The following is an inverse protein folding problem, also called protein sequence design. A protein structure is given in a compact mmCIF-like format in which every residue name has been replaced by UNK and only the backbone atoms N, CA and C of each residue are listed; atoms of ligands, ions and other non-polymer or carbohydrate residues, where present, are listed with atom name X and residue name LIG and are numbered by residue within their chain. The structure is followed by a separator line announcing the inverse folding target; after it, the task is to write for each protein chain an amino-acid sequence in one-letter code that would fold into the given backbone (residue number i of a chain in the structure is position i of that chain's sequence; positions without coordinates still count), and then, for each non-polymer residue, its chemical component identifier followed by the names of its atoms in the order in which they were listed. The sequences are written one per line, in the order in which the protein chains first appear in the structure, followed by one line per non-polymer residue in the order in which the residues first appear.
data_IF_773415131232
#
_entry.id   IF_773415131232
#
_cell.length_a   1.000
_cell.length_b   1.000
_cell.length_c   1.000
_cell.angle_alpha   90.00
_cell.angle_beta   90.00
_cell.angle_gamma   90.00
#
_symmetry.space_group_name_H-M   'P 1'
#
loop_
_entity.id
_entity.type
_entity.pdbx_description
1 polymer ?
#
# COMPACT_ATOMS: atom_id res chain seq x y z
N UNK A 1 -13.99 7.57 -4.12
CA UNK A 1 -12.51 8.01 -4.21
C UNK A 1 -12.79 9.19 -4.84
N UNK A 2 -12.67 9.61 -5.71
CA UNK A 2 -12.89 10.98 -6.74
C UNK A 2 -13.12 11.89 -5.88
N UNK A 3 -14.44 11.99 -5.30
CA UNK A 3 -15.49 12.25 -4.38
C UNK A 3 -14.23 13.13 -3.14
N UNK A 4 -14.26 11.99 -2.53
CA UNK A 4 -13.12 12.31 -1.42
C UNK A 4 -12.10 13.01 -1.83
N UNK A 5 -11.04 12.51 -3.08
CA UNK A 5 -10.12 12.93 -3.19
C UNK A 5 -10.70 15.29 -3.37
N UNK A 6 -11.52 15.42 -4.22
CA UNK A 6 -11.98 16.43 -4.14
C UNK A 6 -12.05 17.69 -2.81
N UNK A 7 -13.03 16.82 -2.17
CA UNK A 7 -13.60 17.45 -0.65
C UNK A 7 -12.37 17.60 0.37
N UNK A 8 -11.16 16.37 0.73
CA UNK A 8 -10.61 16.68 1.14
C UNK A 8 -9.59 18.07 1.10
N UNK A 9 -9.34 18.92 -0.17
CA UNK A 9 -9.14 20.19 -0.36
C UNK A 9 -9.86 21.11 0.14
N UNK A 10 -11.32 20.87 0.68
CA UNK A 10 -11.91 21.73 1.27
C UNK A 10 -12.47 21.66 2.54
N UNK A 11 -12.29 20.27 3.38
CA UNK A 11 -12.71 20.34 4.76
C UNK A 11 -11.13 19.55 5.39
N UNK A 12 -11.25 20.32 6.57
CA UNK A 12 -10.16 19.98 7.49
C UNK A 12 -10.30 18.37 7.90
N UNK A 13 -10.08 17.54 7.26
CA UNK A 13 -10.48 16.21 8.60
C UNK A 13 -8.80 15.72 8.20
N UNK A 14 -8.45 15.70 9.28
CA UNK A 14 -6.81 15.27 10.19
C UNK A 14 -5.91 13.84 9.09
N UNK A 15 -7.51 12.94 9.57
CA UNK A 15 -6.69 11.40 8.90
C UNK A 15 -8.23 10.96 8.24
N UNK A 16 -7.50 10.05 7.18
CA UNK A 16 -8.58 8.96 6.31
C UNK A 16 -8.18 7.65 6.59
N UNK A 17 -9.01 6.51 6.84
CA UNK A 17 -8.99 5.43 6.91
C UNK A 17 -9.67 4.86 5.88
N UNK A 18 -8.69 3.98 4.96
CA UNK A 18 -9.93 3.32 3.86
C UNK A 18 -9.08 1.80 4.01
N UNK A 19 -10.62 0.95 4.41
CA UNK A 19 -10.13 -0.49 4.14
C UNK A 19 -10.82 -1.13 2.55
N UNK A 20 -10.11 -1.97 2.26
CA UNK A 20 -10.35 -2.83 0.84
C UNK A 20 -10.80 -2.29 -0.11
N UNK A 21 -10.28 -0.81 -0.16
CA UNK A 21 -10.32 0.10 -1.29
C UNK A 21 -10.05 -0.67 -2.84
N UNK A 22 -9.45 -1.79 -3.06
CA UNK A 22 -8.85 -2.58 -3.76
C UNK A 22 -9.84 -3.30 -4.65
N UNK A 23 -11.25 -3.78 -3.44
CA UNK A 23 -12.29 -5.18 -4.22
C UNK A 23 -12.27 -4.83 -5.62
N UNK A 24 -12.31 -5.76 -6.03
CA UNK A 24 -13.34 -6.07 -7.40
C UNK A 24 -11.98 -5.63 -8.53
N UNK A 25 -10.82 -4.28 -8.11
CA UNK A 25 -10.34 -4.08 -9.14
C UNK A 25 -8.57 -4.23 -9.25
N UNK A 26 -7.88 -4.42 -10.52
CA UNK A 26 -6.70 -4.64 -10.59
C UNK A 26 -6.12 -4.04 -11.67
N UNK A 27 -5.05 -4.22 -12.05
CA UNK A 27 -4.43 -3.61 -13.49
C UNK A 27 -4.27 -2.09 -12.99
N UNK A 28 -4.26 -1.64 -14.64
CA UNK A 28 -4.41 -0.01 -14.56
C UNK A 28 -5.74 0.52 -13.26
N UNK A 29 -6.54 0.25 -13.22
CA UNK A 29 -7.64 1.00 -12.23
C UNK A 29 -6.71 0.80 -11.07
N UNK A 30 -6.20 -0.36 -10.55
CA UNK A 30 -5.49 -0.30 -9.03
C UNK A 30 -4.52 0.78 -9.35
N UNK A 31 -3.59 0.58 -9.96
CA UNK A 31 -2.90 1.95 -10.00
C UNK A 31 -3.31 3.32 -10.21
N UNK A 32 -4.38 3.49 -10.95
CA UNK A 32 -5.38 4.84 -10.82
C UNK A 32 -5.43 5.07 -9.63
N UNK A 33 -6.40 4.27 -8.83
CA UNK A 33 -6.47 4.07 -6.96
C UNK A 33 -4.95 4.84 -6.54
N UNK A 34 -4.04 3.74 -6.31
CA UNK A 34 -3.02 4.19 -5.54
C UNK A 34 -2.52 5.75 -6.04
N UNK A 35 -2.51 6.28 -7.12
CA UNK A 35 -2.37 7.20 -7.21
C UNK A 35 -3.05 8.71 -6.61
N UNK A 36 -4.51 8.65 -6.82
CA UNK A 36 -5.58 9.14 -6.11
C UNK A 36 -5.64 9.16 -4.66
N UNK A 37 -5.00 7.76 -4.28
CA UNK A 37 -4.31 8.08 -2.77
C UNK A 37 -3.33 8.98 -2.27
N UNK A 38 -2.20 8.55 -3.07
CA UNK A 38 -1.09 9.36 -2.98
C UNK A 38 -0.97 10.62 -3.54
N UNK A 39 -2.09 11.50 -4.28
CA UNK A 39 -2.40 12.66 -3.96
C UNK A 39 -3.35 12.89 -2.99
N UNK A 40 -4.23 12.23 -2.58
CA UNK A 40 -4.58 13.00 -1.00
C UNK A 40 -4.02 12.80 -0.02
N UNK A 41 -2.79 12.07 0.13
CA UNK A 41 -1.98 11.95 1.12
C UNK A 41 -0.92 13.42 1.13
N UNK A 42 -1.15 14.18 0.31
CA UNK A 42 -0.51 15.50 0.35
C UNK A 42 -1.14 16.01 1.12
N UNK A 43 -2.42 16.70 1.85
CA UNK A 43 -3.20 17.55 2.46
C UNK A 43 -3.98 16.47 3.35
N UNK A 44 -3.95 15.34 3.71
CA UNK A 44 -4.56 14.52 4.67
C UNK A 44 -3.88 13.34 4.91
N UNK A 45 -3.59 12.85 6.28
CA UNK A 45 -2.95 11.43 6.08
C UNK A 45 -4.61 10.22 5.95
N UNK A 46 -3.72 9.45 4.72
CA UNK A 46 -4.39 8.32 4.52
C UNK A 46 -3.70 7.19 5.17
N UNK A 47 -4.55 6.48 5.42
CA UNK A 47 -4.30 4.99 6.05
C UNK A 47 -5.01 3.84 5.10
N UNK A 48 -4.41 3.24 4.47
CA UNK A 48 -4.92 2.44 3.74
C UNK A 48 -4.21 0.72 3.72
N UNK A 49 -5.25 0.00 4.20
CA UNK A 49 -5.12 -1.52 4.33
C UNK A 49 -5.47 -2.48 2.49
N UNK A 50 -4.69 -2.74 1.92
CA UNK A 50 -4.35 -3.20 0.84
C UNK A 50 -3.39 -4.63 0.59
N UNK A 51 -3.77 -5.46 -0.36
CA UNK A 51 -2.83 -6.84 -0.80
C UNK A 51 -2.45 -6.66 -2.21
N UNK A 52 -3.11 -5.44 -2.94
CA UNK A 52 -2.49 -5.19 -4.25
C UNK A 52 -1.18 -4.40 -4.11
N UNK A 53 -0.38 -5.26 -5.14
CA UNK A 53 1.19 -4.42 -4.74
C UNK A 53 0.89 -2.73 -5.53
N UNK A 54 0.02 -2.60 -6.49
CA UNK A 54 -0.01 -1.52 -7.43
C UNK A 54 -0.29 0.01 -6.30
N UNK A 55 -1.15 -0.38 -5.48
CA UNK A 55 -1.77 0.08 -4.27
C UNK A 55 -0.73 0.93 -3.33
N UNK A 56 -0.10 -0.63 -2.65
CA UNK A 56 1.13 -0.76 -1.60
C UNK A 56 2.35 0.16 -2.43
N UNK A 57 2.35 0.05 -3.63
CA UNK A 57 3.58 0.59 -3.82
C UNK A 57 3.78 2.06 -4.19
N UNK A 58 2.41 2.87 -3.99
CA UNK A 58 2.25 4.04 -4.52
C UNK A 58 2.10 5.11 -2.51
N UNK A 59 1.97 3.92 -1.91
CA UNK A 59 2.32 4.95 -0.43
C UNK A 59 4.07 5.39 -0.42
N UNK A 60 3.43 6.77 0.34
CA UNK A 60 4.54 7.52 1.23
C UNK A 60 5.09 6.25 2.10
N UNK A 61 4.77 5.55 3.32
CA UNK A 61 5.77 4.83 4.20
C UNK A 61 4.46 3.23 4.26
N UNK A 62 5.00 2.17 4.40
CA UNK A 62 4.37 0.93 4.46
C UNK A 62 5.11 0.27 5.82
N UNK A 63 3.71 -0.53 6.31
CA UNK A 63 4.00 -1.21 7.22
C UNK A 63 3.37 -2.54 6.66
N UNK A 64 4.07 -3.61 7.30
CA UNK A 64 3.81 -4.90 6.82
C UNK A 64 3.32 -5.47 8.01
N UNK A 65 2.14 -6.00 7.99
CA UNK A 65 1.32 -6.77 9.30
C UNK A 65 1.80 -8.16 9.35
N UNK A 66 2.05 -8.79 10.05
CA UNK A 66 2.20 -10.61 10.40
C UNK A 66 1.70 -10.69 11.51
N UNK A 67 1.05 -12.22 11.40
CA UNK A 67 0.84 -12.96 12.63
C UNK A 67 1.45 -13.73 13.57
N UNK A 68 1.88 -13.62 14.95
CA UNK A 68 3.43 -14.18 15.30
C UNK A 68 2.23 -15.04 16.44
N UNK A 69 2.37 -16.72 16.60
CA UNK A 69 2.34 -17.69 17.40
C UNK A 69 3.13 -17.65 18.79
N UNK A 70 2.67 -17.04 19.76
CA UNK A 70 3.64 -17.37 21.07
C UNK A 70 2.46 -17.68 22.65
N UNK A 71 2.93 -18.30 23.00
CA UNK A 71 2.67 -19.13 23.96
C UNK A 71 1.38 -19.73 23.58
N UNK A 72 0.72 -19.75 22.54
CA UNK A 72 -0.48 -20.73 22.21
C UNK A 72 -1.50 -19.58 21.91
N UNK A 73 -1.34 -18.15 21.95
CA UNK A 73 -2.06 -17.32 21.45
C UNK A 73 -1.46 -16.79 19.92
N UNK A 74 -2.85 -15.52 19.51
CA UNK A 74 -1.40 -15.35 17.75
C UNK A 74 -1.90 -13.90 18.93
N UNK A 75 -0.87 -13.18 17.69
CA UNK A 75 -0.41 -11.99 17.99
C UNK A 75 -0.36 -11.08 16.91
N UNK A 76 -0.87 -9.99 16.91
CA UNK A 76 -0.26 -9.25 15.10
C UNK A 76 0.39 -8.18 15.72
N UNK A 77 1.63 -7.84 14.69
CA UNK A 77 2.64 -7.10 14.71
C UNK A 77 2.73 -6.03 13.33
N UNK A 78 2.90 -5.02 13.84
CA UNK A 78 2.96 -3.69 12.80
C UNK A 78 4.69 -3.21 12.52
N UNK A 79 5.10 -3.83 11.42
CA UNK A 79 6.66 -3.33 10.94
C UNK A 79 6.28 -2.62 10.09
N UNK A 80 7.21 -1.20 10.80
CA UNK A 80 7.38 -0.32 9.45
C UNK A 80 8.61 -0.92 8.30
N UNK A 81 8.51 -0.88 6.70
CA UNK A 81 9.11 -1.31 5.91
C UNK A 81 10.11 -0.09 5.79
N UNK A 82 11.52 -0.44 5.87
CA UNK A 82 12.83 0.68 5.16
C UNK A 82 12.60 0.44 3.52
N UNK A 83 13.42 0.80 2.99
CA UNK A 83 13.38 0.81 1.34
C UNK A 83 13.80 -0.57 0.59
N UNK A 84 14.36 -1.62 1.58
CA UNK A 84 14.43 -2.53 0.84
C UNK A 84 13.17 -3.85 1.41
N UNK A 85 13.36 -3.43 2.43
CA UNK A 85 11.95 -4.36 3.12
C UNK A 85 10.62 -3.95 1.85
N UNK A 86 10.45 -2.87 1.66
CA UNK A 86 9.25 -2.35 0.89
C UNK A 86 9.27 -3.01 -0.57
N UNK A 87 10.69 -3.10 -0.93
CA UNK A 87 11.01 -3.60 -2.65
C UNK A 87 10.61 -5.00 -2.66
N UNK A 88 10.98 -5.44 -1.19
CA UNK A 88 11.11 -7.01 -0.94
C UNK A 88 9.06 -7.35 -0.77
N UNK A 89 8.49 -6.82 -0.11
CA UNK A 89 7.45 -6.88 0.09
C UNK A 89 6.51 -6.80 -1.23
N UNK A 90 6.96 -5.69 -1.57
CA UNK A 90 6.30 -5.34 -3.44
C UNK A 90 6.27 -6.70 -4.46
N UNK A 91 7.42 -6.81 -4.45
CA UNK A 91 7.83 -8.27 -4.94
C UNK A 91 7.41 -9.36 -4.56
N UNK A 92 7.24 -9.62 -3.28
CA UNK A 92 6.20 -10.90 -2.10
C UNK A 92 4.77 -10.47 -2.90
N UNK A 93 4.24 -9.68 -3.45
CA UNK A 93 2.61 -9.08 -3.45
C UNK A 93 2.61 -9.44 -5.17
N UNK A 94 3.61 -9.53 -5.62
CA UNK A 94 3.57 -9.76 -7.37
C UNK A 94 4.09 -10.84 -7.50
N UNK A 95 4.99 -11.68 -7.06
CA UNK A 95 5.31 -13.21 -7.06
C UNK A 95 4.73 -14.25 -6.14
N UNK A 96 4.23 -13.93 -5.22
CA UNK A 96 4.04 -14.73 -4.01
C UNK A 96 5.20 -14.83 -3.32
N UNK A 97 5.00 -15.96 -2.83
CA UNK A 97 6.42 -16.75 -1.82
C UNK A 97 7.96 -16.23 -2.44
N UNK A 98 7.68 -16.83 -3.84
CA UNK A 98 8.98 -16.81 -4.39
C UNK A 98 9.73 -15.54 -4.99
N UNK A 99 10.07 -15.34 -3.73
CA UNK A 99 10.90 -13.59 -4.48
C UNK A 99 11.99 -13.78 -5.50
N UNK A 100 11.76 -13.84 -6.62
CA UNK A 100 12.91 -13.46 -7.99
C UNK A 100 12.72 -12.42 -7.87
N UNK A 101 14.60 -12.47 -8.64
CA UNK A 101 15.23 -11.09 -9.21
C UNK A 101 14.42 -10.47 -10.21
N UNK A 102 13.19 -10.85 -10.98
CA UNK A 102 12.58 -10.53 -11.66
C UNK A 102 11.30 -9.78 -11.18
N UNK A 103 10.87 -10.59 -9.78
CA UNK A 103 9.69 -9.96 -8.95
C UNK A 103 10.43 -8.71 -8.41
N UNK A 104 11.53 -8.82 -8.43
CA UNK A 104 12.19 -7.66 -7.27
C UNK A 104 12.55 -6.26 -8.37
N UNK A 105 12.97 -7.30 -9.68
CA UNK A 105 13.14 -5.54 -11.11
C UNK A 105 11.82 -4.96 -10.85
N UNK A 106 10.26 -5.70 -11.05
CA UNK A 106 9.08 -5.46 -11.79
C UNK A 106 8.62 -4.34 -10.21
N UNK A 107 8.68 -4.59 -9.18
CA UNK A 107 8.84 -4.35 -7.72
C UNK A 107 9.34 -3.06 -7.47
N UNK A 108 11.15 -2.71 -8.22
CA UNK A 108 11.45 -1.24 -8.40
C UNK A 108 10.76 -0.91 -9.37
N UNK A 109 10.45 -1.12 -10.32
CA UNK A 109 9.85 -0.30 -11.31
C UNK A 109 8.44 0.58 -10.83
N UNK A 110 7.54 -0.56 -10.14
CA UNK A 110 6.63 -0.09 -9.28
C UNK A 110 6.41 1.30 -8.67
N UNK A 111 7.50 0.93 -7.87
CA UNK A 111 7.46 2.06 -6.54
C UNK A 111 8.26 3.20 -7.43
N UNK A 112 9.14 3.38 -7.94
CA UNK A 112 9.14 4.53 -9.34
C UNK A 112 8.62 4.89 -9.95
N UNK A 113 7.56 4.59 -10.74
CA UNK A 113 6.79 4.89 -11.30
C UNK A 113 5.75 6.33 -10.34
N UNK A 114 5.26 5.72 -9.04
CA UNK A 114 4.56 6.14 -7.99
C UNK A 114 5.26 7.30 -7.26
N UNK A 115 6.58 6.98 -6.73
CA UNK A 115 7.56 8.00 -6.26
C UNK A 115 7.43 9.58 -5.81
#
# INVERSE_FOLDING_TARGET
LAIQVIIAQKVTTPTLIFDEVDVGISGPTASAVGKLLRQLGKSTQVICVTHLPQVASSAHQQFFVAKEIAQGETFTHMLPLNKDGRINEIARLLGGDNISKTAKANAKELIMAHA
#
